data_IF_482254718983
#
_entry.id   IF_482254718983
#
_cell.length_a   1.000
_cell.length_b   1.000
_cell.length_c   1.000
_cell.angle_alpha   90.00
_cell.angle_beta   90.00
_cell.angle_gamma   90.00
#
_symmetry.space_group_name_H-M   'P 1'
#
loop_
_entity.id
_entity.type
_entity.pdbx_description
1 polymer ?
#
# COMPACT_ATOMS: atom_id res chain seq x y z
N UNK A 1 18.39 -9.40 -25.77
CA UNK A 1 17.13 -9.20 -26.45
C UNK A 1 16.36 -7.84 -26.34
N UNK A 2 16.29 -6.73 -27.37
CA UNK A 2 15.59 -5.84 -27.27
C UNK A 2 14.39 -6.19 -27.64
N UNK A 3 13.38 -5.85 -26.69
CA UNK A 3 11.99 -6.91 -27.61
C UNK A 3 11.22 -5.67 -28.48
N UNK A 4 10.17 -6.08 -29.24
CA UNK A 4 9.67 -5.06 -30.45
C UNK A 4 9.17 -4.07 -29.71
N UNK A 5 9.31 -2.62 -30.30
CA UNK A 5 8.31 -1.80 -29.46
C UNK A 5 6.69 -2.03 -29.55
N UNK A 6 6.26 -1.43 -28.71
CA UNK A 6 4.87 -1.35 -29.04
C UNK A 6 4.07 -1.42 -29.86
N UNK A 7 3.19 -2.46 -30.21
CA UNK A 7 2.29 -2.10 -31.62
C UNK A 7 1.29 -0.99 -31.17
N UNK A 8 0.88 -0.31 -32.26
CA UNK A 8 -0.17 0.40 -32.34
C UNK A 8 -1.35 0.44 -31.47
N UNK A 9 -1.66 -0.75 -32.00
CA UNK A 9 -3.06 -1.41 -30.93
C UNK A 9 -2.66 -1.16 -29.41
N UNK A 10 -1.59 -1.48 -28.84
CA UNK A 10 -1.16 -1.55 -27.36
C UNK A 10 -1.04 0.14 -27.14
N UNK A 11 -0.39 0.41 -28.05
CA UNK A 11 -0.61 2.12 -27.74
C UNK A 11 -1.90 3.22 -27.86
N UNK A 12 -2.53 2.51 -28.80
CA UNK A 12 -4.37 3.25 -28.82
C UNK A 12 -5.24 2.63 -28.10
N UNK A 13 -5.12 1.24 -27.80
CA UNK A 13 -5.44 1.03 -26.33
C UNK A 13 -5.27 1.50 -24.77
N UNK A 14 -4.08 1.65 -24.64
CA UNK A 14 -3.28 2.58 -23.55
C UNK A 14 -3.96 3.87 -23.41
N UNK A 15 -4.34 4.58 -24.83
CA UNK A 15 -4.97 5.74 -24.59
C UNK A 15 -6.02 6.26 -24.00
N UNK A 16 -6.99 5.04 -24.83
CA UNK A 16 -8.57 4.73 -24.63
C UNK A 16 -8.69 4.23 -22.75
N UNK A 17 -7.95 3.42 -22.28
CA UNK A 17 -7.56 3.45 -20.89
C UNK A 17 -7.32 4.27 -20.43
N UNK A 18 -6.41 5.29 -20.74
CA UNK A 18 -6.04 6.38 -19.98
C UNK A 18 -7.16 7.67 -19.83
N UNK A 19 -7.60 8.05 -21.07
CA UNK A 19 -8.78 8.61 -21.14
C UNK A 19 -10.31 8.21 -20.65
N UNK A 20 -11.07 7.09 -20.19
CA UNK A 20 -11.77 6.35 -19.21
C UNK A 20 -11.28 6.59 -17.60
N UNK A 21 -9.89 6.20 -17.96
CA UNK A 21 -9.57 6.31 -16.29
C UNK A 21 -9.32 8.08 -15.67
N UNK A 22 -9.07 9.01 -16.99
CA UNK A 22 -9.45 10.54 -16.59
C UNK A 22 -10.58 10.94 -16.61
N UNK A 23 -11.47 10.77 -17.38
CA UNK A 23 -12.99 10.47 -17.22
C UNK A 23 -13.71 10.59 -16.10
N UNK A 24 -13.11 9.35 -15.11
CA UNK A 24 -13.32 8.64 -14.10
C UNK A 24 -13.21 9.35 -12.70
N UNK A 25 -11.74 9.81 -12.73
CA UNK A 25 -11.40 10.76 -12.02
C UNK A 25 -12.10 12.04 -11.91
N UNK A 26 -12.20 12.71 -13.13
CA UNK A 26 -12.91 14.12 -13.16
C UNK A 26 -14.27 13.93 -12.83
N UNK A 27 -14.58 13.37 -12.84
CA UNK A 27 -16.12 12.61 -12.05
C UNK A 27 -16.25 12.32 -11.00
N UNK A 28 -15.39 11.54 -10.02
CA UNK A 28 -14.86 11.44 -8.87
C UNK A 28 -14.79 13.04 -8.15
N UNK A 29 -13.96 13.49 -8.70
CA UNK A 29 -13.44 15.11 -8.40
C UNK A 29 -14.75 16.11 -8.65
N UNK A 30 -15.48 15.69 -9.27
CA UNK A 30 -16.71 16.51 -9.61
C UNK A 30 -17.73 16.24 -8.04
N UNK A 31 -17.84 14.86 -7.91
CA UNK A 31 -18.67 14.31 -7.11
C UNK A 31 -18.43 14.99 -5.75
N UNK A 32 -16.97 14.66 -5.62
CA UNK A 32 -16.80 15.29 -4.10
C UNK A 32 -16.64 17.06 -4.08
N UNK A 33 -16.84 17.47 -5.14
CA UNK A 33 -16.86 19.13 -5.17
C UNK A 33 -18.08 19.42 -4.76
N UNK A 34 -19.18 18.67 -5.73
CA UNK A 34 -20.41 19.00 -5.93
C UNK A 34 -20.86 18.55 -4.53
N UNK A 35 -20.66 17.39 -4.04
CA UNK A 35 -21.17 17.53 -2.96
C UNK A 35 -21.36 18.34 -1.60
N UNK A 36 -21.99 18.76 -1.23
CA UNK A 36 -22.51 20.45 -0.55
C UNK A 36 -21.43 20.54 1.13
N UNK A 37 -20.13 19.66 1.10
CA UNK A 37 -19.70 19.36 2.27
C UNK A 37 -20.63 18.67 3.42
N UNK A 38 -21.69 18.21 3.20
CA UNK A 38 -22.45 16.95 3.63
C UNK A 38 -22.05 16.01 3.95
N UNK A 39 -20.85 15.31 3.53
CA UNK A 39 -20.32 13.58 3.67
C UNK A 39 -21.03 12.85 3.52
N UNK A 40 -22.46 12.94 3.12
CA UNK A 40 -23.19 11.39 3.02
C UNK A 40 -23.64 11.04 1.51
N UNK A 41 -23.36 12.07 0.21
CA UNK A 41 -23.95 11.31 -0.68
C UNK A 41 -23.14 11.48 -2.00
N UNK A 42 -21.57 12.07 -1.46
CA UNK A 42 -20.35 12.08 -2.57
C UNK A 42 -18.99 11.35 -2.56
N UNK A 43 -18.47 11.37 -3.61
CA UNK A 43 -17.29 10.36 -3.63
C UNK A 43 -16.62 10.77 -2.46
N UNK A 44 -15.73 9.74 -2.17
CA UNK A 44 -14.68 10.34 -0.90
C UNK A 44 -13.53 11.37 -1.02
N UNK A 45 -13.26 11.93 -0.66
CA UNK A 45 -12.15 13.33 -0.82
C UNK A 45 -10.62 12.46 -1.61
N UNK A 46 -9.60 13.21 -2.28
CA UNK A 46 -8.58 12.74 -2.60
C UNK A 46 -7.72 12.84 -1.46
N UNK A 47 -7.20 11.58 -1.43
CA UNK A 47 -5.96 11.67 -0.20
C UNK A 47 -6.96 10.64 0.82
N UNK A 48 -8.11 9.90 1.12
CA UNK A 48 -9.27 9.85 2.23
C UNK A 48 -8.06 8.75 2.56
N UNK A 49 -7.26 8.05 2.25
CA UNK A 49 -6.43 7.15 3.42
C UNK A 49 -4.77 8.23 3.32
N UNK A 50 -4.70 8.98 2.77
CA UNK A 50 -3.49 9.81 3.41
C UNK A 50 -4.12 10.89 4.77
N UNK A 51 -4.90 11.15 4.81
CA UNK A 51 -5.45 11.42 5.93
C UNK A 51 -5.44 10.89 7.03
N UNK A 52 -5.46 10.04 7.24
CA UNK A 52 -5.11 8.94 8.10
C UNK A 52 -3.57 8.90 8.60
N UNK A 53 -2.78 9.23 7.43
CA UNK A 53 -1.46 8.76 7.92
C UNK A 53 -0.84 10.21 8.49
N UNK A 54 -1.53 11.46 8.05
CA UNK A 54 -1.01 12.56 8.51
C UNK A 54 -2.14 12.65 9.83
N UNK A 55 -3.13 12.75 9.74
CA UNK A 55 -3.45 13.06 11.47
C UNK A 55 -2.91 11.51 12.61
N UNK A 56 -2.64 10.41 12.16
CA UNK A 56 -1.29 9.97 13.11
C UNK A 56 0.06 10.34 13.41
N UNK A 57 0.14 10.95 12.22
CA UNK A 57 1.64 11.50 12.19
C UNK A 57 1.15 12.50 13.38
N UNK A 58 0.32 13.37 13.54
CA UNK A 58 -0.14 14.54 14.40
C UNK A 58 -0.16 14.07 15.27
N UNK A 59 -0.87 13.29 15.30
CA UNK A 59 -1.06 12.37 17.23
C UNK A 59 0.13 11.45 17.39
N UNK A 60 0.82 11.04 17.03
CA UNK A 60 2.54 10.73 16.89
C UNK A 60 3.12 12.10 17.70
N UNK A 61 3.17 12.97 17.13
CA UNK A 61 3.77 14.04 17.78
C UNK A 61 3.14 14.62 18.99
N UNK A 62 2.06 14.62 19.35
CA UNK A 62 1.34 15.28 19.93
C UNK A 62 0.69 14.25 21.41
N UNK A 63 0.73 13.34 21.26
CA UNK A 63 0.45 12.41 21.86
C UNK A 63 1.03 11.02 22.48
N UNK A 64 2.09 11.39 21.80
CA UNK A 64 3.42 9.97 21.50
C UNK A 64 2.25 8.77 20.37
N UNK A 65 3.68 7.97 19.69
CA UNK A 65 2.92 6.77 19.50
C UNK A 65 2.14 6.15 19.58
N UNK A 66 2.13 5.73 21.19
CA UNK A 66 0.85 4.32 21.66
C UNK A 66 -0.64 5.23 21.06
N UNK A 67 -0.97 6.83 21.32
CA UNK A 67 -2.26 7.43 21.24
C UNK A 67 -2.97 6.96 19.58
N UNK A 68 -2.33 6.70 18.71
CA UNK A 68 -2.66 6.52 17.48
C UNK A 68 -3.49 5.47 17.30
N UNK A 69 -3.32 4.19 18.56
CA UNK A 69 -4.00 2.65 18.41
C UNK A 69 -5.35 2.70 19.11
N UNK A 70 -5.60 4.15 19.89
CA UNK A 70 -6.71 4.27 20.57
C UNK A 70 -7.50 4.79 19.94
N UNK A 71 -8.70 4.42 19.14
CA UNK A 71 -9.64 4.62 19.23
C UNK A 71 -10.65 6.21 19.03
N UNK A 72 -10.35 6.24 20.14
CA UNK A 72 -11.15 7.94 21.30
C UNK A 72 -10.35 8.96 20.99
N UNK A 73 -9.18 8.87 20.60
CA UNK A 73 -8.29 9.99 20.15
C UNK A 73 -8.34 9.47 18.57
N UNK A 74 -7.87 8.63 17.87
CA UNK A 74 -8.22 8.58 16.23
C UNK A 74 -9.27 8.96 15.55
N UNK A 75 -10.16 8.66 16.15
CA UNK A 75 -11.73 8.73 15.27
C UNK A 75 -12.01 10.63 15.62
N UNK A 76 -11.93 10.96 17.02
CA UNK A 76 -12.38 12.21 17.06
C UNK A 76 -11.66 12.95 16.39
N UNK A 77 -10.03 12.71 16.17
CA UNK A 77 -8.91 13.93 15.39
C UNK A 77 -9.18 13.60 14.24
N UNK A 78 -9.68 12.78 13.30
CA UNK A 78 -9.55 12.98 12.09
C UNK A 78 -10.83 13.41 11.89
N UNK A 79 -11.88 13.46 12.27
CA UNK A 79 -13.34 14.29 12.40
C UNK A 79 -12.89 15.84 12.54
N UNK A 80 -11.95 15.82 13.64
CA UNK A 80 -11.36 17.58 13.82
C UNK A 80 -10.74 17.84 12.59
N UNK A 81 -9.98 17.22 11.77
CA UNK A 81 -9.26 17.75 10.89
C UNK A 81 -10.04 17.62 9.60
N UNK A 82 -10.70 16.71 9.25
CA UNK A 82 -11.17 16.45 7.75
C UNK A 82 -13.13 16.34 8.36
N UNK A 83 -13.46 17.21 8.62
CA UNK A 83 -15.35 17.19 9.71
C UNK A 83 -16.30 17.09 7.99
N UNK A 84 -15.78 17.19 6.78
CA UNK A 84 -16.52 17.04 5.31
C UNK A 84 -16.59 15.48 4.86
N UNK A 85 -15.71 14.55 5.47
CA UNK A 85 -15.88 13.23 5.29
C UNK A 85 -15.65 12.67 6.64
N UNK A 86 -16.96 11.76 7.22
CA UNK A 86 -17.14 11.52 8.71
C UNK A 86 -16.53 10.09 8.20
N UNK A 87 -16.90 8.93 7.39
CA UNK A 87 -16.01 7.86 7.47
C UNK A 87 -14.22 7.81 8.13
N UNK A 88 -14.13 7.36 9.24
CA UNK A 88 -12.74 7.42 10.03
C UNK A 88 -12.40 6.24 9.75
N UNK A 89 -10.46 6.49 9.06
CA UNK A 89 -9.97 5.10 9.06
C UNK A 89 -9.62 4.32 9.85
N UNK A 90 -9.04 3.33 9.83
CA UNK A 90 -8.53 2.44 11.28
C UNK A 90 -6.82 3.00 10.88
N UNK A 91 -6.22 2.83 12.15
CA UNK A 91 -4.62 2.57 11.70
C UNK A 91 -4.27 1.54 12.30
N UNK A 92 -3.48 0.50 10.92
CA UNK A 92 -3.52 -0.85 11.03
C UNK A 92 -1.66 -1.04 10.31
N UNK A 93 -1.02 0.06 10.61
CA UNK A 93 0.85 -0.39 10.22
C UNK A 93 1.56 -0.37 11.05
N UNK A 94 3.00 -1.00 11.05
CA UNK A 94 3.92 -1.29 11.96
C UNK A 94 4.88 0.17 12.66
N UNK A 95 5.15 -0.06 13.56
CA UNK A 95 5.58 1.10 14.07
C UNK A 95 6.59 1.37 13.04
N UNK A 96 7.42 0.73 12.14
CA UNK A 96 8.34 1.29 11.08
C UNK A 96 7.70 2.15 10.32
N UNK A 97 6.54 2.07 9.62
CA UNK A 97 5.75 2.94 8.99
C UNK A 97 5.20 3.85 9.70
N UNK A 98 5.17 3.92 11.02
CA UNK A 98 4.34 5.19 11.96
C UNK A 98 5.81 5.91 11.80
N UNK A 99 6.89 5.48 12.03
CA UNK A 99 7.88 6.28 12.48
C UNK A 99 8.56 7.01 10.95
N UNK A 100 8.50 6.33 10.07
CA UNK A 100 8.43 6.79 9.01
C UNK A 100 7.54 7.71 8.61
N UNK A 101 6.40 7.94 8.88
CA UNK A 101 5.26 9.35 8.64
C UNK A 101 5.43 9.83 10.03
N UNK A 102 5.64 10.08 11.01
CA UNK A 102 6.26 10.80 12.27
C UNK A 102 6.48 11.92 11.87
N UNK A 103 7.18 12.70 11.14
CA UNK A 103 7.25 13.93 10.95
C UNK A 103 6.22 14.48 9.46
N UNK A 104 5.16 13.96 8.87
CA UNK A 104 4.84 14.40 7.95
C UNK A 104 3.60 15.98 8.32
N UNK A 105 2.83 16.06 9.49
CA UNK A 105 2.19 16.67 10.04
C UNK A 105 2.91 17.72 10.36
N UNK A 106 3.91 17.68 10.57
CA UNK A 106 4.42 19.71 10.34
C UNK A 106 4.37 20.24 9.03
N UNK A 107 3.77 19.68 7.93
CA UNK A 107 3.61 20.29 7.17
C UNK A 107 1.63 20.12 6.91
N UNK A 108 1.02 21.07 6.41
CA UNK A 108 0.10 21.57 6.01
C UNK A 108 -0.71 20.25 5.27
N UNK A 109 -1.49 19.99 5.36
CA UNK A 109 -1.99 18.20 4.70
C UNK A 109 -2.41 18.72 2.66
N UNK A 110 -2.08 19.93 2.53
CA UNK A 110 -2.68 20.16 0.75
C UNK A 110 -1.37 20.04 0.31
N UNK A 111 -0.39 20.88 1.31
CA UNK A 111 1.58 20.31 0.73
C UNK A 111 1.68 18.94 0.95
N UNK A 112 1.15 18.37 1.81
CA UNK A 112 1.38 16.78 2.50
C UNK A 112 1.03 16.05 0.72
N UNK A 113 0.05 16.09 0.72
CA UNK A 113 -0.90 15.43 -0.85
C UNK A 113 -0.48 15.81 -2.05
N UNK A 114 0.12 16.95 -1.77
CA UNK A 114 1.01 17.67 -3.40
C UNK A 114 2.68 16.47 -3.21
N UNK A 115 3.23 16.93 -2.69
CA UNK A 115 4.52 16.07 -1.91
C UNK A 115 4.35 14.36 -2.71
N UNK A 116 2.92 14.21 -1.80
CA UNK A 116 2.94 12.26 -2.12
C UNK A 116 2.86 12.43 -3.28
N UNK A 117 2.35 12.95 -3.89
CA UNK A 117 2.09 12.70 -5.83
C UNK A 117 3.35 12.97 -6.34
N UNK A 118 4.08 13.89 -6.15
CA UNK A 118 4.97 14.14 -6.97
C UNK A 118 6.28 12.87 -6.57
N UNK A 119 6.34 12.67 -5.19
CA UNK A 119 7.37 11.40 -5.19
C UNK A 119 6.90 9.98 -5.63
N UNK A 120 5.40 10.35 -5.43
CA UNK A 120 4.54 8.61 -5.76
C UNK A 120 4.72 8.79 -7.42
N UNK A 121 5.27 9.84 -8.30
CA UNK A 121 5.01 9.53 -9.48
C UNK A 121 6.86 9.42 -9.62
N UNK A 122 7.93 10.21 -9.35
CA UNK A 122 9.20 9.91 -9.52
C UNK A 122 9.54 8.76 -9.16
N UNK A 123 8.97 7.75 -8.09
CA UNK A 123 8.93 6.38 -7.34
C UNK A 123 8.80 5.36 -8.41
N UNK A 124 7.55 5.62 -9.30
CA UNK A 124 7.11 4.74 -9.84
C UNK A 124 7.42 5.09 -11.24
N UNK A 125 8.13 6.18 -11.98
CA UNK A 125 9.13 6.02 -12.88
C UNK A 125 10.13 5.51 -12.86
N UNK A 126 11.17 5.75 -11.73
CA UNK A 126 12.05 4.84 -11.57
C UNK A 126 11.98 3.66 -11.44
N UNK A 127 11.00 2.79 -10.75
CA UNK A 127 10.77 1.09 -10.50
C UNK A 127 10.51 0.51 -12.08
N UNK A 128 9.86 1.40 -12.70
CA UNK A 128 9.34 0.71 -14.23
C UNK A 128 10.53 1.08 -14.91
N UNK A 129 11.72 2.23 -15.16
CA UNK A 129 11.89 2.65 -15.73
C UNK A 129 12.94 1.65 -16.87
N UNK A 130 13.44 0.54 -15.98
CA UNK A 130 14.98 -0.33 -16.50
C UNK A 130 13.76 -1.44 -17.47
N UNK A 131 12.40 -1.81 -16.92
CA UNK A 131 11.76 -3.23 -17.49
C UNK A 131 10.76 -1.89 -18.99
N UNK A 132 10.23 -1.20 -18.82
CA UNK A 132 10.05 -0.64 -19.95
C UNK A 132 10.63 -0.42 -20.75
N UNK A 133 11.72 0.23 -20.74
CA UNK A 133 12.94 0.39 -21.35
C UNK A 133 13.37 -1.40 -22.49
N UNK A 134 13.43 -2.33 -21.35
CA UNK A 134 13.70 -3.55 -22.24
C UNK A 134 12.41 -3.82 -22.95
N UNK A 135 10.94 -4.08 -22.71
CA UNK A 135 10.11 -3.81 -23.14
C UNK A 135 9.56 -3.13 -24.30
N UNK A 136 10.44 -2.28 -24.46
CA UNK A 136 10.39 -1.17 -25.79
C UNK A 136 8.72 -0.48 -25.53
N UNK A 137 8.00 0.13 -24.29
CA UNK A 137 7.18 0.44 -23.50
C UNK A 137 7.18 1.86 -24.10
N UNK A 138 5.82 2.53 -24.71
CA UNK A 138 6.13 3.96 -24.21
C UNK A 138 5.87 4.48 -22.97
N UNK A 139 5.62 5.64 -22.33
CA UNK A 139 5.38 5.83 -21.09
C UNK A 139 3.59 6.31 -21.35
N UNK A 140 3.03 6.43 -22.35
CA UNK A 140 1.58 5.78 -22.23
C UNK A 140 0.84 5.07 -21.82
N UNK A 141 2.07 3.67 -21.94
CA UNK A 141 1.15 2.36 -21.45
C UNK A 141 1.82 2.36 -20.03
N UNK A 142 2.29 2.57 -19.19
CA UNK A 142 2.39 3.40 -17.35
C UNK A 142 1.97 4.36 -17.30
N UNK A 143 1.78 5.47 -17.76
CA UNK A 143 0.45 5.80 -17.69
C UNK A 143 -0.97 5.17 -17.75
N UNK A 144 -1.03 4.63 -18.43
CA UNK A 144 -2.52 3.89 -18.76
C UNK A 144 -2.62 2.75 -17.53
N UNK A 145 -1.67 2.15 -16.40
CA UNK A 145 -2.07 1.55 -15.44
C UNK A 145 -2.93 1.79 -13.91
N UNK A 146 -3.55 1.43 -14.18
CA UNK A 146 -5.41 1.88 -12.89
C UNK A 146 -4.86 2.40 -11.82
N UNK A 147 -3.65 1.40 -11.64
CA UNK A 147 -3.02 1.43 -9.99
C UNK A 147 -2.88 2.32 -9.71
N UNK A 148 -1.60 3.04 -10.35
CA UNK A 148 -1.46 4.54 -10.43
C UNK A 148 -1.99 5.42 -9.67
N UNK A 149 -3.62 5.62 -10.75
CA UNK A 149 -4.27 6.19 -10.33
C UNK A 149 -5.06 6.44 -9.17
N UNK A 150 -5.89 4.97 -9.11
CA UNK A 150 -6.04 5.18 -7.71
C UNK A 150 -5.50 5.17 -6.28
N UNK A 151 -4.41 4.75 -6.65
CA UNK A 151 -3.16 4.99 -5.21
C UNK A 151 -2.93 6.58 -5.06
N UNK A 152 -2.94 7.09 -6.24
CA UNK A 152 -2.84 8.85 -6.08
C UNK A 152 -4.05 8.98 -5.65
N UNK A 153 -5.22 8.97 -6.18
CA UNK A 153 -6.27 9.21 -5.45
C UNK A 153 -6.50 8.84 -3.64
N UNK A 154 -6.28 7.92 -3.31
CA UNK A 154 -6.12 7.26 -2.15
C UNK A 154 -5.21 7.78 -1.09
N UNK A 155 -4.05 7.67 -1.87
CA UNK A 155 -2.94 8.21 -0.89
C UNK A 155 -2.32 7.20 0.00
N UNK A 156 -2.25 6.19 -0.78
CA UNK A 156 -1.69 4.74 -0.26
C UNK A 156 -0.13 4.77 -0.51
N UNK A 157 0.50 3.66 0.50
CA UNK A 157 2.26 3.91 0.13
C UNK A 157 2.24 2.72 -0.76
N UNK A 158 1.37 2.45 -1.64
CA UNK A 158 1.33 1.26 -2.71
C UNK A 158 2.54 1.26 -3.60
N UNK A 159 3.31 2.72 -4.32
CA UNK A 159 4.18 3.19 -5.40
C UNK A 159 5.64 2.85 -4.38
N UNK A 160 5.46 3.61 -3.10
CA UNK A 160 6.99 2.83 -2.37
C UNK A 160 7.10 1.78 -2.11
N UNK A 161 5.98 0.72 -1.55
CA UNK A 161 6.30 -0.74 -1.87
C UNK A 161 6.85 -1.41 -3.51
N UNK A 162 5.95 -0.96 -4.19
CA UNK A 162 6.16 -1.09 -5.59
C UNK A 162 7.53 -1.31 -5.88
N UNK A 163 8.28 -0.02 -5.75
CA UNK A 163 9.41 0.84 -6.10
C UNK A 163 10.26 0.08 -5.11
N UNK A 164 10.48 -0.02 -4.02
CA UNK A 164 11.09 -1.39 -2.95
C UNK A 164 11.15 -2.74 -3.29
N UNK A 165 9.88 -3.17 -3.49
CA UNK A 165 9.98 -4.60 -4.38
C UNK A 165 10.75 -4.88 -5.43
N UNK A 166 10.69 -3.74 -6.54
CA UNK A 166 11.15 -3.96 -8.08
C UNK A 166 12.43 -3.40 -7.81
N UNK A 167 13.14 -2.90 -6.72
CA UNK A 167 14.61 -3.28 -6.48
C UNK A 167 14.98 -4.38 -6.05
N UNK A 168 14.47 -4.32 -4.84
CA UNK A 168 14.83 -6.22 -4.34
C UNK A 168 14.72 -6.87 -5.65
N UNK A 169 13.76 -7.09 -6.52
CA UNK A 169 13.73 -8.41 -7.36
C UNK A 169 14.56 -8.05 -8.77
N UNK A 170 15.13 -7.04 -8.99
CA UNK A 170 15.56 -6.38 -10.05
C UNK A 170 16.65 -6.95 -10.00
N UNK A 171 17.75 -6.23 -8.55
CA UNK A 171 18.88 -6.60 -7.98
C UNK A 171 19.59 -7.69 -7.47
N UNK A 172 18.32 -8.45 -6.96
CA UNK A 172 19.06 -9.48 -6.06
C UNK A 172 20.16 -10.13 -6.53
N UNK A 173 20.60 -10.62 -8.14
CA UNK A 173 21.91 -11.29 -8.59
C UNK A 173 23.33 -10.31 -8.14
N UNK A 174 23.19 -9.33 -8.77
CA UNK A 174 23.78 -8.14 -9.23
C UNK A 174 24.66 -7.30 -8.05
N UNK A 175 24.00 -6.63 -7.36
CA UNK A 175 23.74 -5.30 -6.38
C UNK A 175 22.86 -6.44 -5.20
N UNK A 176 23.38 -7.17 -4.60
CA UNK A 176 22.82 -8.18 -3.09
C UNK A 176 21.82 -6.61 -1.94
N UNK A 177 23.30 -5.95 -1.76
CA UNK A 177 22.97 -4.86 -0.58
C UNK A 177 22.08 -4.29 -1.59
N UNK A 178 21.81 -3.57 -1.98
CA UNK A 178 20.47 -2.64 -2.83
C UNK A 178 19.62 -3.30 -2.75
N UNK A 179 19.54 -4.82 -3.22
CA UNK A 179 18.18 -5.58 -3.19
C UNK A 179 18.00 -5.97 -1.48
N UNK A 180 19.01 -6.20 -1.28
CA UNK A 180 18.42 -6.89 0.59
C UNK A 180 18.04 -5.29 1.15
N UNK A 181 18.76 -4.13 1.59
CA UNK A 181 18.43 -2.91 1.88
C UNK A 181 16.62 -2.30 1.21
N UNK A 182 16.62 -2.96 0.10
CA UNK A 182 15.42 -2.49 0.07
C UNK A 182 13.80 -3.35 0.61
N UNK A 183 14.22 -4.94 0.30
CA UNK A 183 13.46 -6.08 1.08
C UNK A 183 13.10 -5.87 2.22
N UNK A 184 14.48 -5.27 3.16
CA UNK A 184 13.92 -5.18 4.50
C UNK A 184 13.24 -4.11 5.03
N UNK A 185 13.29 -3.08 3.97
CA UNK A 185 12.52 -1.94 4.41
C UNK A 185 11.26 -2.17 4.15
N UNK A 186 10.48 -3.18 3.26
CA UNK A 186 9.68 -3.76 3.25
C UNK A 186 8.93 -4.04 4.22
N UNK A 187 9.76 -4.26 5.83
CA UNK A 187 8.94 -4.13 7.01
C UNK A 187 7.92 -3.27 7.27
N UNK A 188 7.93 -2.12 6.68
CA UNK A 188 6.70 -1.07 6.31
C UNK A 188 5.33 -1.59 6.51
N UNK A 189 5.20 -3.16 5.48
CA UNK A 189 3.98 -3.61 5.25
C UNK A 189 4.82 -5.44 5.60
N UNK A 190 4.61 -5.83 6.27
CA UNK A 190 4.70 -7.47 6.93
C UNK A 190 4.26 -8.28 5.73
N UNK A 191 2.96 -7.84 5.34
CA UNK A 191 2.99 -9.46 4.30
C UNK A 191 3.94 -9.29 2.85
N UNK A 192 4.71 -8.38 2.74
CA UNK A 192 5.56 -8.28 1.70
C UNK A 192 6.37 -9.09 1.85
N UNK A 193 6.82 -9.63 3.22
CA UNK A 193 7.86 -10.63 4.02
C UNK A 193 7.88 -11.85 3.84
N UNK A 194 6.72 -12.68 2.88
CA UNK A 194 6.39 -14.37 2.66
C UNK A 194 7.01 -14.39 1.35
N UNK A 195 6.49 -13.79 0.25
CA UNK A 195 6.82 -13.95 -1.24
C UNK A 195 8.16 -13.93 -1.48
N UNK A 196 8.92 -12.59 -0.99
CA UNK A 196 9.98 -11.99 -1.30
C UNK A 196 11.44 -12.86 -0.86
N UNK A 197 11.07 -13.04 0.41
CA UNK A 197 12.41 -14.22 1.01
C UNK A 197 12.16 -15.48 0.24
N UNK A 198 10.98 -16.00 0.22
CA UNK A 198 10.64 -17.26 -0.29
C UNK A 198 11.31 -17.45 -1.70
N UNK A 199 11.08 -16.43 -2.35
CA UNK A 199 11.61 -16.25 -4.16
C UNK A 199 13.19 -16.07 -4.14
N UNK A 200 13.81 -15.06 -3.09
CA UNK A 200 15.25 -15.07 -2.90
C UNK A 200 15.94 -16.66 -2.34
N UNK A 201 15.39 -17.19 -1.87
CA UNK A 201 15.74 -18.77 -0.95
C UNK A 201 15.42 -19.56 -2.03
N UNK A 202 14.47 -19.97 -2.40
CA UNK A 202 14.29 -20.79 -3.94
C UNK A 202 15.60 -20.16 -5.04
N UNK A 203 15.84 -18.94 -5.48
CA UNK A 203 16.80 -18.44 -6.55
C UNK A 203 17.76 -18.48 -5.91
N UNK A 204 18.03 -18.63 -4.52
CA UNK A 204 19.70 -19.76 -4.33
C UNK A 204 20.42 -17.48 -3.60
N UNK A 205 19.50 -16.81 -3.84
CA UNK A 205 19.68 -15.20 -3.39
C UNK A 205 20.43 -14.94 -1.65
N UNK A 206 21.16 -15.51 -1.44
CA UNK A 206 21.52 -15.81 0.02
C UNK A 206 21.78 -14.46 0.33
N UNK A 207 22.92 -13.54 -0.08
CA UNK A 207 23.37 -12.28 0.23
C UNK A 207 22.06 -11.71 0.32
N UNK A 208 21.27 -11.15 -0.84
CA UNK A 208 20.48 -10.19 -0.32
C UNK A 208 19.19 -10.53 0.51
N UNK A 209 18.94 -11.97 0.64
CA UNK A 209 18.45 -12.79 2.16
C UNK A 209 18.65 -12.02 3.20
N UNK A 210 19.95 -12.27 3.72
CA UNK A 210 21.08 -11.40 4.62
C UNK A 210 20.92 -10.29 4.52
N UNK A 211 21.21 -9.49 3.42
CA UNK A 211 20.94 -7.97 3.94
C UNK A 211 19.82 -7.71 4.16
N UNK A 212 18.81 -7.95 3.71
CA UNK A 212 17.16 -7.59 3.90
C UNK A 212 16.88 -8.34 5.53
N UNK A 213 17.43 -9.31 6.02
CA UNK A 213 17.34 -9.74 7.36
C UNK A 213 18.05 -8.65 8.35
N UNK A 214 19.20 -8.22 8.22
CA UNK A 214 19.86 -7.30 8.90
C UNK A 214 19.59 -5.97 8.63
N UNK A 215 18.41 -5.14 7.20
CA UNK A 215 17.56 -4.09 7.23
C UNK A 215 16.93 -4.41 8.15
N UNK A 216 15.58 -5.08 7.82
CA UNK A 216 14.47 -5.55 8.87
C UNK A 216 14.73 -5.33 10.17
N UNK A 217 16.58 -5.76 10.74
CA UNK A 217 16.24 -6.10 12.07
C UNK A 217 16.64 -4.83 13.11
N UNK A 218 17.74 -4.24 11.82
CA UNK A 218 17.91 -2.70 12.46
C UNK A 218 16.89 -1.88 12.83
N UNK A 219 15.81 -1.94 11.58
CA UNK A 219 14.94 -1.06 11.87
C UNK A 219 13.90 -1.11 12.40
N UNK A 220 13.72 -2.89 12.86
CA UNK A 220 13.17 -3.16 14.02
C UNK A 220 13.54 -2.54 15.46
N UNK A 221 14.81 -2.54 15.65
CA UNK A 221 15.18 -2.24 16.90
C UNK A 221 15.74 -0.94 17.01
N UNK A 222 15.58 -0.19 16.28
CA UNK A 222 15.53 1.87 16.03
C UNK A 222 13.94 1.77 16.18
N UNK A 223 12.98 0.95 15.82
CA UNK A 223 11.66 1.40 16.08
C UNK A 223 11.80 0.82 18.08
N UNK A 224 12.15 0.10 18.27
CA UNK A 224 12.05 -0.44 19.60
C UNK A 224 12.79 0.76 20.33
N UNK A 225 14.14 0.74 20.18
CA UNK A 225 14.25 2.14 20.95
C UNK A 225 13.27 3.39 20.68
N UNK A 226 12.87 3.79 19.68
CA UNK A 226 11.73 4.98 19.40
C UNK A 226 10.90 4.55 20.47
N UNK A 227 9.82 3.77 20.47
CA UNK A 227 8.82 3.48 21.17
C UNK A 227 8.30 2.42 21.92
N UNK A 228 9.29 1.83 22.34
CA UNK A 228 9.32 0.60 22.60
C UNK A 228 8.47 -0.48 22.60
N UNK A 229 8.62 -1.43 22.93
CA UNK A 229 7.77 -2.99 22.60
C UNK A 229 6.33 -2.53 22.53
N UNK A 230 5.59 -1.94 23.56
CA UNK A 230 4.10 -1.52 23.65
C UNK A 230 3.87 -1.06 22.64
N UNK A 231 4.15 -0.09 21.77
CA UNK A 231 3.62 -0.37 20.24
C UNK A 231 3.48 -1.51 19.17
N UNK A 232 4.82 -1.85 19.35
CA UNK A 232 4.51 -3.37 18.35
C UNK A 232 3.56 -4.31 18.82
N UNK A 233 2.69 -4.51 20.12
CA UNK A 233 2.05 -5.12 21.15
C UNK A 233 0.40 -4.45 20.25
N UNK A 234 0.35 -2.99 20.21
CA UNK A 234 -0.74 -2.30 19.85
C UNK A 234 -0.98 -2.80 18.73
N UNK A 235 -0.12 -2.62 17.64
CA UNK A 235 0.17 -2.96 16.01
C UNK A 235 -0.40 -4.68 15.67
N UNK A 236 0.02 -5.35 16.25
CA UNK A 236 -0.26 -6.35 16.62
C UNK A 236 -1.80 -6.82 17.03
N UNK A 237 -2.57 -6.32 18.21
CA UNK A 237 -3.42 -6.22 18.72
C UNK A 237 -4.35 -5.39 17.79
N UNK A 238 -4.50 -4.48 17.14
CA UNK A 238 -4.88 -4.17 16.16
C UNK A 238 -5.83 -5.10 14.43
N UNK A 239 -4.06 -5.01 14.22
CA UNK A 239 -4.07 -6.51 13.38
C UNK A 239 -5.11 -7.39 13.23
N UNK A 240 -5.01 -7.98 14.59
CA UNK A 240 -5.59 -9.23 15.10
C UNK A 240 -7.11 -8.87 15.23
N UNK A 241 -7.34 -8.19 15.98
CA UNK A 241 -8.86 -7.52 15.68
C UNK A 241 -9.48 -7.41 14.36
N UNK A 242 -8.53 -6.67 13.72
CA UNK A 242 -9.54 -6.45 12.08
C UNK A 242 -9.24 -7.41 11.79
N UNK A 243 -8.50 -8.22 11.19
CA UNK A 243 -8.53 -9.82 10.91
C UNK A 243 -9.88 -10.64 11.50
N UNK A 244 -10.09 -10.52 12.53
CA UNK A 244 -11.67 -11.24 13.45
C UNK A 244 -12.97 -10.31 12.92
N UNK A 245 -12.85 -9.36 13.03
CA UNK A 245 -13.90 -8.19 13.06
C UNK A 245 -14.22 -7.63 11.18
N UNK A 246 -13.07 -7.26 10.89
CA UNK A 246 -13.11 -6.83 9.34
C UNK A 246 -13.01 -8.50 8.64
N UNK A 247 -12.30 -8.99 8.58
CA UNK A 247 -11.60 -9.42 7.84
C UNK A 247 -12.68 -11.23 7.63
N UNK A 248 -12.69 -11.58 8.88
CA UNK A 248 -13.30 -12.51 8.95
C UNK A 248 -15.34 -12.92 9.20
N UNK A 249 -15.29 -11.51 10.08
CA UNK A 249 -16.58 -11.21 9.81
C UNK A 249 -17.45 -9.90 9.03
N UNK A 250 -16.48 -9.32 8.34
CA UNK A 250 -17.02 -8.41 7.25
C UNK A 250 -17.62 -6.88 7.62
N UNK A 251 -16.90 -6.54 9.42
CA UNK A 251 -17.49 -5.69 9.72
C UNK A 251 -16.75 -4.36 9.08
N UNK A 252 -18.07 -3.34 8.55
CA UNK A 252 -17.51 -2.00 8.32
C UNK A 252 -17.74 -2.50 6.59
N UNK A 253 -18.71 -3.61 6.31
CA UNK A 253 -18.74 -3.73 4.49
C UNK A 253 -17.01 -4.21 3.64
N UNK A 254 -16.18 -4.34 4.33
CA UNK A 254 -14.82 -4.24 3.87
C UNK A 254 -14.51 -5.42 2.78
N UNK A 255 -15.71 -6.58 2.97
CA UNK A 255 -15.59 -7.37 1.74
C UNK A 255 -15.76 -6.98 0.43
N UNK A 256 -16.35 -5.71 0.28
CA UNK A 256 -16.68 -4.72 -1.06
C UNK A 256 -15.64 -4.30 -1.47
N UNK A 257 -14.56 -3.89 -0.25
CA UNK A 257 -13.14 -3.30 -1.16
C UNK A 257 -12.34 -4.82 -0.93
N UNK A 258 -12.31 -5.70 -1.07
CA UNK A 258 -11.59 -6.94 -0.95
C UNK A 258 -11.70 -7.96 -2.54
N UNK A 259 -10.75 -7.48 -3.27
CA UNK A 259 -10.84 -8.00 -4.47
C UNK A 259 -10.13 -9.60 -4.41
N UNK A 260 -10.48 -10.97 -3.74
CA UNK A 260 -9.92 -11.86 -3.21
C UNK A 260 -10.92 -12.62 -3.37
N UNK A 261 -10.86 -14.26 -3.27
CA UNK A 261 -11.67 -15.11 -3.60
C UNK A 261 -12.33 -15.25 -2.47
N UNK A 262 -11.70 -14.92 -1.58
CA UNK A 262 -12.04 -15.12 0.04
C UNK A 262 -13.15 -14.20 0.20
N UNK A 263 -13.35 -12.93 0.07
CA UNK A 263 -13.92 -12.21 0.17
C UNK A 263 -15.27 -12.64 -0.91
N UNK A 264 -15.35 -12.89 -1.81
CA UNK A 264 -16.02 -13.71 -3.09
C UNK A 264 -17.14 -14.28 -2.60
N UNK A 265 -16.26 -15.20 -1.29
CA UNK A 265 -17.03 -16.63 -0.78
C UNK A 265 -17.83 -16.13 0.39
N UNK A 266 -16.89 -15.26 0.87
CA UNK A 266 -17.91 -14.49 2.01
C UNK A 266 -19.30 -13.89 1.77
N UNK A 267 -19.08 -13.00 0.96
CA UNK A 267 -20.08 -12.22 0.21
C UNK A 267 -21.14 -12.84 -0.14
N UNK A 268 -21.11 -14.10 -0.64
CA UNK A 268 -22.31 -15.65 -1.37
C UNK A 268 -22.43 -16.32 -0.43
N UNK A 269 -21.99 -15.86 1.29
CA UNK A 269 -22.53 -16.50 2.64
C UNK A 269 -21.90 -17.74 2.50
N UNK A 270 -20.58 -18.20 2.13
CA UNK A 270 -19.90 -19.27 2.68
C UNK A 270 -19.76 -19.14 3.94
N UNK A 271 -19.31 -19.86 4.77
CA UNK A 271 -18.81 -20.29 6.35
C UNK A 271 -16.94 -19.96 6.11
N UNK A 272 -16.72 -19.62 7.05
CA UNK A 272 -15.04 -19.38 7.29
C UNK A 272 -14.13 -20.59 6.56
N UNK A 273 -14.36 -21.97 6.91
CA UNK A 273 -13.67 -23.07 6.08
C UNK A 273 -13.37 -22.82 4.57
N UNK A 274 -14.69 -22.74 4.11
CA UNK A 274 -15.17 -22.87 2.75
C UNK A 274 -13.93 -21.49 2.35
N UNK A 275 -14.17 -20.92 2.62
CA UNK A 275 -13.69 -19.55 2.36
C UNK A 275 -12.26 -19.72 2.31
N UNK A 276 -11.64 -19.67 3.71
CA UNK A 276 -9.88 -20.05 3.44
C UNK A 276 -9.75 -21.61 2.46
N UNK A 277 -10.66 -22.82 2.13
CA UNK A 277 -10.21 -23.45 1.33
C UNK A 277 -9.95 -22.71 -0.01
N UNK A 278 -11.06 -22.12 -0.11
CA UNK A 278 -10.52 -21.08 -1.59
C UNK A 278 -9.81 -20.70 -2.18
N UNK A 279 -8.99 -19.92 -0.63
CA UNK A 279 -8.20 -18.60 -0.40
C UNK A 279 -6.77 -19.86 -1.15
N UNK A 280 -7.10 -20.71 -0.33
CA UNK A 280 -5.59 -21.60 -0.61
C UNK A 280 -5.44 -22.33 -1.84
N UNK A 281 -6.45 -22.43 -2.15
CA UNK A 281 -6.67 -23.55 -3.61
C UNK A 281 -6.17 -22.47 -4.49
N UNK A 282 -6.31 -21.08 -4.64
CA UNK A 282 -5.38 -20.49 -5.43
C UNK A 282 -4.25 -19.28 -5.04
N UNK A 283 -3.71 -19.35 -4.04
CA UNK A 283 -2.70 -19.15 -3.09
C UNK A 283 -1.46 -20.16 -3.05
N UNK A 284 -1.63 -21.52 -3.01
CA UNK A 284 -0.38 -22.24 -3.08
C UNK A 284 -0.10 -22.46 -4.17
N UNK A 285 -0.70 -22.88 -5.34
CA UNK A 285 -0.50 -22.90 -7.01
C UNK A 285 0.34 -21.75 -7.03
N UNK A 286 -0.31 -20.04 -6.61
CA UNK A 286 0.49 -19.25 -7.48
C UNK A 286 1.87 -19.13 -6.22
N UNK A 287 1.96 -19.47 -4.68
CA UNK A 287 3.27 -19.92 -4.26
C UNK A 287 4.29 -20.16 -4.81
N UNK A 288 3.64 -21.90 -5.26
CA UNK A 288 4.47 -22.79 -5.93
C UNK A 288 5.38 -22.56 -7.23
N UNK A 289 4.22 -22.01 -7.97
CA UNK A 289 4.72 -20.93 -9.52
C UNK A 289 5.87 -20.02 -8.88
N UNK A 290 5.70 -19.14 -7.88
CA UNK A 290 6.30 -18.00 -7.88
C UNK A 290 8.06 -18.86 -7.26
N UNK A 291 7.58 -20.05 -5.95
CA UNK A 291 8.94 -20.18 -5.81
C UNK A 291 9.59 -21.12 -7.11
N UNK A 292 9.07 -21.57 -7.96
CA UNK A 292 9.90 -21.97 -9.31
C UNK A 292 10.52 -21.02 -10.61
N UNK A 293 9.87 -20.00 -10.40
CA UNK A 293 11.02 -18.67 -11.53
C UNK A 293 11.58 -18.30 -10.71
#
# INVERSE_FOLDING_TARGET
>A
MRLTPASRGVQCGALVLLLVQWLALGAWAVSWLAADGRGGEGMPPLGHDLRVFWTVSWITEQFGALAAFDPTVLIPTQLRFFPAYPEAGRWLYPPPFQWLIAPISRLPYPLVYALYVALSIALLVAAVRYWRRLAGWPWLVVGAFPGLWVTLLAGQNSVLTLWLTTMAITYASRRATLAGVCGGLLIIKPQFAVLLPLWWLCGRHWRALTWAAITAAIVFGLTLLWSGWTLWQAFLTAVSQFNAQGVQQGAGGIWHAMPTVFALARLHGAGLPLAYGWHAAIAAPSVIGAAWL
#
